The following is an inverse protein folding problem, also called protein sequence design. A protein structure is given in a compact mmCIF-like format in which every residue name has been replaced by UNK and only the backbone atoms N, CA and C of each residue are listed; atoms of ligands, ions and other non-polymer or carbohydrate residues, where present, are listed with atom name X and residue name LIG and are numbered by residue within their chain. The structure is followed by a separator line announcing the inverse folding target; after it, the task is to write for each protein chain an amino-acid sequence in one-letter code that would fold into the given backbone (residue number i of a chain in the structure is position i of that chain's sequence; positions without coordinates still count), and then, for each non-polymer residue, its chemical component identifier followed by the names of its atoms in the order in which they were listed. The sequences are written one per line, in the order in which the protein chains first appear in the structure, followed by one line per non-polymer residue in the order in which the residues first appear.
data_IF_565710604294
#
_entry.id   IF_565710604294
#
_cell.length_a   1.000
_cell.length_b   1.000
_cell.length_c   1.000
_cell.angle_alpha   90.00
_cell.angle_beta   90.00
_cell.angle_gamma   90.00
#
_symmetry.space_group_name_H-M   'P 1'
#
loop_
_entity.id
_entity.type
_entity.pdbx_description
1 polymer ?
#
# COMPACT_ATOMS: atom_id res chain seq x y z
N UNK A 1 -20.46 -36.05 22.76
CA UNK A 1 -19.95 -35.35 22.20
C UNK A 1 -21.26 -34.17 21.25
N UNK A 2 -22.01 -33.39 20.89
CA UNK A 2 -22.60 -32.83 20.00
C UNK A 2 -22.06 -33.35 18.44
N UNK A 3 -23.00 -33.90 17.98
CA UNK A 3 -22.83 -34.04 16.36
C UNK A 3 -22.72 -32.29 15.91
N UNK A 4 -21.92 -32.66 14.61
CA UNK A 4 -21.99 -31.29 14.01
C UNK A 4 -22.71 -31.15 13.54
N UNK A 5 -24.34 -32.04 13.04
CA UNK A 5 -25.08 -31.81 12.06
C UNK A 5 -26.07 -31.32 13.14
N UNK A 6 -26.40 -31.72 14.61
CA UNK A 6 -26.61 -31.10 15.85
C UNK A 6 -26.31 -29.48 15.52
N UNK A 7 -25.27 -29.62 16.13
CA UNK A 7 -24.55 -28.05 16.15
C UNK A 7 -25.55 -27.03 15.53
N UNK A 8 -25.00 -27.26 14.00
CA UNK A 8 -25.83 -26.59 12.88
C UNK A 8 -27.24 -26.37 12.98
N UNK A 9 -28.12 -27.52 13.51
CA UNK A 9 -29.36 -28.14 14.05
C UNK A 9 -30.26 -28.56 12.45
N UNK A 10 -29.27 -29.18 11.88
CA UNK A 10 -29.79 -30.07 10.45
C UNK A 10 -29.40 -31.66 10.35
N UNK A 11 -30.56 -32.57 9.36
CA UNK A 11 -30.03 -33.84 9.52
C UNK A 11 -29.28 -34.29 8.84
N UNK A 12 -28.72 -35.46 9.48
CA UNK A 12 -26.85 -36.02 9.00
C UNK A 12 -27.32 -36.05 7.11
N UNK A 13 -27.90 -36.18 6.79
CA UNK A 13 -28.75 -36.25 5.08
C UNK A 13 -29.19 -34.75 4.45
N UNK A 14 -28.94 -33.61 5.28
CA UNK A 14 -28.59 -32.51 4.23
C UNK A 14 -27.69 -32.02 3.77
N UNK A 15 -28.66 -31.53 2.81
CA UNK A 15 -27.58 -30.68 1.32
C UNK A 15 -26.58 -30.28 1.32
N UNK A 16 -25.97 -29.54 0.98
CA UNK A 16 -24.60 -28.40 0.96
C UNK A 16 -25.57 -27.43 1.14
N UNK A 17 -26.15 -26.67 0.25
CA UNK A 17 -27.04 -25.98 0.84
C UNK A 17 -27.80 -25.82 1.86
N UNK A 18 -28.62 -27.04 2.54
CA UNK A 18 -29.07 -26.93 3.73
C UNK A 18 -28.26 -26.43 4.88
N UNK A 19 -27.26 -26.78 4.89
CA UNK A 19 -25.86 -26.74 5.59
C UNK A 19 -25.32 -25.13 5.84
N UNK A 20 -25.11 -24.63 4.38
CA UNK A 20 -24.69 -23.32 3.94
C UNK A 20 -25.89 -22.01 4.53
N UNK A 21 -26.97 -22.37 4.60
CA UNK A 21 -28.24 -21.84 5.01
C UNK A 21 -28.70 -21.57 6.41
N UNK A 22 -28.12 -22.97 6.59
CA UNK A 22 -28.30 -23.46 8.57
C UNK A 22 -26.91 -22.60 8.91
N UNK A 23 -26.10 -22.37 8.39
CA UNK A 23 -24.53 -21.76 8.89
C UNK A 23 -24.79 -20.07 9.23
N UNK A 24 -25.48 -19.48 7.81
CA UNK A 24 -25.48 -18.28 7.79
C UNK A 24 -26.86 -17.64 8.68
N UNK A 25 -27.72 -18.57 9.00
CA UNK A 25 -28.43 -18.27 9.91
C UNK A 25 -27.64 -17.65 11.13
N UNK A 26 -27.20 -19.13 11.66
CA UNK A 26 -26.68 -18.47 13.16
C UNK A 26 -25.62 -17.80 13.38
N UNK A 27 -24.63 -17.85 11.85
CA UNK A 27 -23.55 -17.30 11.77
C UNK A 27 -24.21 -14.96 12.37
N UNK A 28 -25.58 -15.09 11.65
CA UNK A 28 -25.82 -13.46 11.59
C UNK A 28 -26.06 -13.08 13.36
N UNK A 29 -26.79 -14.47 14.13
CA UNK A 29 -27.57 -14.55 15.42
C UNK A 29 -26.41 -14.17 16.46
N UNK A 30 -25.47 -15.01 16.22
CA UNK A 30 -24.32 -15.12 17.15
C UNK A 30 -22.82 -14.52 16.69
N UNK A 31 -23.40 -13.32 15.69
CA UNK A 31 -21.93 -12.58 15.75
C UNK A 31 -22.03 -11.86 16.46
N UNK A 32 -20.17 -11.49 17.01
CA UNK A 32 -19.51 -10.50 18.28
C UNK A 32 -20.03 -9.23 18.15
N UNK A 33 -20.69 -8.48 16.83
CA UNK A 33 -21.10 -7.15 16.76
C UNK A 33 -22.62 -7.01 16.92
N UNK A 34 -23.00 -8.37 16.89
CA UNK A 34 -24.77 -8.13 16.81
C UNK A 34 -24.64 -8.91 18.50
N UNK A 35 -24.18 -9.90 18.66
CA UNK A 35 -24.26 -10.39 20.21
C UNK A 35 -22.88 -10.69 20.85
N UNK A 36 -22.81 -9.41 21.65
CA UNK A 36 -21.46 -9.76 22.48
C UNK A 36 -21.07 -10.55 24.05
N UNK A 37 -22.14 -11.37 23.46
CA UNK A 37 -22.22 -12.57 25.48
C UNK A 37 -20.91 -13.58 24.85
N UNK A 38 -20.29 -13.71 26.16
CA UNK A 38 -19.23 -14.92 25.85
C UNK A 38 -19.78 -16.02 25.80
N UNK A 39 -20.79 -16.45 26.08
CA UNK A 39 -21.42 -17.16 25.79
C UNK A 39 -22.24 -17.82 24.03
N UNK A 40 -21.98 -16.82 23.53
CA UNK A 40 -23.28 -16.71 22.07
C UNK A 40 -21.72 -16.80 21.23
N UNK A 41 -19.98 -16.11 22.21
CA UNK A 41 -19.25 -16.24 21.26
C UNK A 41 -18.64 -17.87 20.90
N UNK A 42 -18.41 -18.42 22.43
CA UNK A 42 -18.06 -20.07 21.93
C UNK A 42 -19.43 -20.63 21.59
N UNK A 43 -20.15 -20.44 21.33
CA UNK A 43 -21.39 -21.20 20.40
C UNK A 43 -21.25 -21.21 18.78
N UNK A 44 -20.77 -19.47 18.57
CA UNK A 44 -20.37 -19.23 16.97
C UNK A 44 -18.90 -19.33 16.76
N UNK A 45 -17.93 -20.26 17.54
CA UNK A 45 -16.97 -20.54 17.10
C UNK A 45 -17.43 -22.70 16.96
N UNK A 46 -18.20 -22.67 17.88
CA UNK A 46 -18.96 -24.18 17.73
C UNK A 46 -19.38 -24.30 16.22
N UNK A 47 -20.37 -23.35 15.77
CA UNK A 47 -21.35 -23.25 14.43
C UNK A 47 -19.89 -23.48 13.22
N UNK A 48 -18.95 -22.30 13.77
CA UNK A 48 -18.05 -21.98 12.37
C UNK A 48 -17.65 -23.31 12.18
N UNK A 49 -16.60 -23.93 13.44
CA UNK A 49 -16.20 -25.89 13.31
C UNK A 49 -16.90 -26.31 12.53
N UNK A 50 -18.35 -26.83 12.78
CA UNK A 50 -19.23 -27.50 12.41
C UNK A 50 -19.46 -27.62 10.97
N UNK A 51 -19.48 -26.09 10.59
CA UNK A 51 -19.63 -25.46 9.05
C UNK A 51 -18.77 -26.11 8.04
N UNK A 52 -17.18 -25.64 8.67
CA UNK A 52 -16.49 -25.88 8.16
C UNK A 52 -15.78 -27.61 7.66
N UNK A 53 -16.29 -28.29 8.38
CA UNK A 53 -16.39 -29.77 8.36
C UNK A 53 -17.38 -30.54 7.59
N UNK A 54 -18.41 -29.47 7.34
CA UNK A 54 -19.70 -30.24 6.69
C UNK A 54 -19.94 -30.01 5.42
N UNK A 55 -18.86 -28.41 5.26
CA UNK A 55 -19.14 -28.22 3.73
C UNK A 55 -18.30 -28.46 2.52
N UNK A 56 -17.31 -29.55 3.06
CA UNK A 56 -16.49 -29.87 2.24
C UNK A 56 -16.87 -31.36 1.83
N UNK A 57 -17.07 -31.89 0.88
CA UNK A 57 -17.24 -33.39 0.75
C UNK A 57 -16.32 -34.36 1.33
N UNK A 58 -14.70 -34.05 1.50
CA UNK A 58 -14.07 -35.08 1.46
C UNK A 58 -13.95 -34.94 3.18
N UNK A 59 -14.03 -33.90 3.85
CA UNK A 59 -14.17 -33.70 5.42
C UNK A 59 -15.47 -34.11 5.97
N UNK A 60 -16.72 -34.20 5.25
CA UNK A 60 -17.35 -34.39 5.69
C UNK A 60 -17.58 -36.07 5.45
N UNK A 61 -17.33 -36.69 4.30
CA UNK A 61 -17.00 -38.51 4.49
C UNK A 61 -16.45 -38.86 5.22
N UNK A 62 -15.23 -38.09 5.64
CA UNK A 62 -14.39 -38.57 6.62
C UNK A 62 -15.23 -38.49 8.00
N UNK A 63 -15.88 -37.65 8.50
CA UNK A 63 -16.79 -37.78 9.79
C UNK A 63 -17.52 -38.76 9.71
N UNK A 64 -18.44 -38.85 8.85
CA UNK A 64 -19.51 -39.67 8.20
C UNK A 64 -18.86 -41.18 8.56
N UNK A 65 -17.79 -42.00 8.29
CA UNK A 65 -17.48 -42.87 8.42
C UNK A 65 -16.87 -42.91 9.45
N UNK A 66 -16.92 -41.90 10.78
CA UNK A 66 -16.44 -42.57 12.13
C UNK A 66 -14.98 -42.43 12.29
N UNK A 67 -14.14 -41.09 11.62
CA UNK A 67 -13.07 -41.29 11.96
C UNK A 67 -12.94 -40.89 13.48
N UNK A 68 -12.15 -42.44 14.12
CA UNK A 68 -11.57 -42.39 15.65
C UNK A 68 -10.71 -41.59 15.31
N UNK A 69 -10.30 -39.78 15.97
CA UNK A 69 -8.99 -39.62 16.27
C UNK A 69 -9.60 -37.96 16.62
N UNK A 70 -10.79 -37.66 16.45
CA UNK A 70 -11.27 -36.91 17.36
C UNK A 70 -11.02 -36.89 18.86
N UNK A 71 -10.20 -36.99 19.52
CA UNK A 71 -10.33 -36.87 21.21
C UNK A 71 -9.38 -35.93 21.36
N UNK A 72 -10.06 -34.81 21.41
CA UNK A 72 -10.15 -33.12 22.12
C UNK A 72 -10.14 -33.57 23.91
N UNK A 73 -8.56 -34.14 24.45
CA UNK A 73 -8.60 -35.01 25.42
C UNK A 73 -8.72 -33.44 26.27
N UNK A 74 -9.03 -32.94 27.44
CA UNK A 74 -9.05 -32.10 28.21
C UNK A 74 -7.88 -31.65 28.77
N UNK A 75 -7.29 -30.49 28.69
CA UNK A 75 -5.92 -30.09 29.72
C UNK A 75 -5.17 -28.86 29.41
N UNK A 76 -4.97 -28.26 29.38
CA UNK A 76 -4.10 -27.06 28.93
C UNK A 76 -4.06 -25.64 28.78
N UNK A 77 -4.35 -24.86 29.29
CA UNK A 77 -4.84 -23.19 29.16
C UNK A 77 -3.60 -22.88 28.69
N UNK A 78 -3.49 -21.49 27.65
CA UNK A 78 -2.73 -20.72 27.51
C UNK A 78 -1.64 -20.85 26.53
N UNK A 79 -1.97 -20.59 25.43
CA UNK A 79 -1.14 -19.20 24.57
C UNK A 79 -1.65 -19.48 23.05
N UNK A 80 -1.74 -18.04 22.50
CA UNK A 80 -2.50 -17.86 20.82
C UNK A 80 -1.82 -18.49 20.03
N UNK A 81 -1.56 -20.18 19.89
CA UNK A 81 -1.75 -20.68 18.45
C UNK A 81 -2.67 -21.07 17.99
N UNK A 82 -2.91 -19.75 16.32
CA UNK A 82 -3.91 -20.19 15.79
C UNK A 82 -5.28 -20.92 15.50
N UNK A 83 -5.91 -21.26 15.30
CA UNK A 83 -6.33 -22.71 14.87
C UNK A 83 -6.49 -22.91 13.79
N UNK A 84 -5.66 -22.15 12.92
CA UNK A 84 -4.91 -22.47 11.74
C UNK A 84 -3.88 -23.34 11.87
N UNK A 85 -3.09 -22.90 12.67
CA UNK A 85 -1.72 -23.73 12.89
C UNK A 85 -2.25 -25.20 13.47
N UNK A 86 -3.18 -25.09 14.01
CA UNK A 86 -3.44 -26.75 14.68
C UNK A 86 -4.64 -27.55 13.58
N UNK A 87 -4.99 -27.23 12.67
CA UNK A 87 -5.72 -27.51 11.39
C UNK A 87 -4.36 -28.08 10.41
N UNK A 88 -3.56 -27.17 10.40
CA UNK A 88 -2.25 -27.53 9.42
C UNK A 88 -1.35 -28.26 9.91
N UNK A 89 -1.35 -28.69 11.17
CA UNK A 89 -0.47 -30.10 11.59
C UNK A 89 -1.50 -31.22 11.84
N UNK A 90 -3.04 -31.03 12.08
CA UNK A 90 -3.91 -32.08 12.02
C UNK A 90 -4.25 -32.84 10.83
N UNK A 91 -4.40 -31.84 9.68
CA UNK A 91 -4.93 -32.31 8.44
C UNK A 91 -3.75 -32.10 7.09
N UNK A 92 -2.97 -31.41 7.32
CA UNK A 92 -1.70 -31.09 7.00
C UNK A 92 -0.72 -32.00 6.97
N UNK A 93 -1.45 -33.23 7.14
CA UNK A 93 -0.55 -35.16 7.52
C UNK A 93 0.23 -34.98 6.67
N UNK A 94 1.57 -34.96 7.12
CA UNK A 94 2.47 -36.18 7.24
C UNK A 94 2.58 -36.04 5.11
N UNK A 95 2.18 -35.61 4.55
CA UNK A 95 2.21 -35.41 3.13
C UNK A 95 4.06 -35.10 3.24
N UNK A 96 4.96 -35.98 2.61
CA UNK A 96 6.20 -35.67 2.44
C UNK A 96 6.14 -34.17 1.63
N UNK A 97 6.85 -32.88 2.14
CA UNK A 97 6.55 -31.78 1.10
C UNK A 97 8.04 -32.30 0.83
N UNK A 98 7.79 -32.72 -1.11
CA UNK A 98 8.65 -32.44 -1.55
C UNK A 98 9.90 -31.76 -1.60
N UNK A 99 11.36 -32.29 -2.18
CA UNK A 99 12.38 -31.58 -2.05
C UNK A 99 12.09 -29.65 -2.44
N UNK A 100 12.53 -28.84 -1.76
CA UNK A 100 12.68 -27.17 -2.04
C UNK A 100 12.70 -27.47 -3.33
N UNK A 101 12.40 -26.79 -4.39
CA UNK A 101 12.49 -26.27 -5.63
C UNK A 101 13.81 -25.13 -5.48
N UNK A 102 14.93 -25.51 -6.26
CA UNK A 102 16.11 -24.83 -6.55
C UNK A 102 15.60 -23.43 -7.20
N UNK A 103 15.05 -23.61 -8.28
CA UNK A 103 14.34 -22.25 -9.02
C UNK A 103 13.21 -21.90 -8.12
N UNK A 104 13.19 -20.30 -7.77
CA UNK A 104 12.17 -19.60 -6.88
C UNK A 104 12.29 -18.67 -7.88
N UNK A 105 11.14 -17.84 -7.59
CA UNK A 105 10.55 -16.33 -7.87
C UNK A 105 11.64 -15.52 -7.48
N UNK A 106 12.26 -14.33 -7.81
CA UNK A 106 12.61 -13.65 -7.12
C UNK A 106 11.75 -12.63 -6.04
N UNK A 107 12.20 -11.75 -5.64
CA UNK A 107 10.96 -10.90 -4.00
C UNK A 107 11.39 -9.45 -5.26
N UNK A 108 9.41 -8.83 -5.60
CA UNK A 108 9.49 -7.58 -5.86
C UNK A 108 10.41 -6.89 -4.81
N UNK A 109 10.64 -5.72 -6.00
CA UNK A 109 11.35 -4.57 -5.28
C UNK A 109 10.63 -3.33 -5.11
N UNK A 110 10.87 -2.52 -4.18
CA UNK A 110 10.23 -1.20 -3.87
C UNK A 110 11.03 -0.58 -4.06
N UNK A 111 11.24 0.84 -4.64
CA UNK A 111 12.56 2.25 -4.78
C UNK A 111 10.97 2.99 -4.53
N UNK A 112 11.73 4.19 -3.87
CA UNK A 112 11.09 5.65 -4.21
C UNK A 112 12.40 6.22 -4.98
N UNK A 113 11.13 7.58 -6.03
CA UNK A 113 12.14 8.78 -6.84
C UNK A 113 11.41 9.48 -6.60
N UNK A 114 12.31 10.89 -6.56
CA UNK A 114 11.56 12.29 -5.98
C UNK A 114 11.24 12.97 -7.50
N UNK A 115 10.06 13.16 -8.03
CA UNK A 115 10.03 13.83 -9.40
C UNK A 115 9.42 15.63 -8.29
N UNK A 116 9.88 16.35 -9.45
CA UNK A 116 9.21 18.10 -9.77
C UNK A 116 7.47 17.75 -9.70
N UNK A 117 6.99 19.32 -9.47
CA UNK A 117 6.02 19.33 -9.89
C UNK A 117 5.23 19.35 -11.08
N UNK A 118 6.75 19.99 -11.99
CA UNK A 118 6.23 20.18 -13.32
C UNK A 118 6.30 18.57 -14.21
N UNK A 119 6.98 17.29 -13.62
CA UNK A 119 7.36 16.08 -13.98
C UNK A 119 5.93 15.04 -14.00
N UNK A 120 5.38 15.80 -12.53
CA UNK A 120 4.22 15.17 -12.04
C UNK A 120 3.17 15.77 -12.80
N UNK A 121 2.85 16.75 -13.04
CA UNK A 121 2.07 17.30 -14.06
C UNK A 121 1.61 17.04 -15.66
N UNK A 122 2.82 16.98 -16.15
CA UNK A 122 3.05 16.79 -17.26
C UNK A 122 3.42 15.41 -18.19
N UNK A 123 3.93 14.33 -16.99
CA UNK A 123 4.19 13.09 -17.20
C UNK A 123 6.32 13.52 -17.40
N UNK A 124 6.64 11.83 -17.64
CA UNK A 124 8.10 12.34 -17.77
C UNK A 124 8.67 11.08 -18.22
N UNK A 125 9.71 10.67 -18.82
CA UNK A 125 10.61 9.25 -19.32
C UNK A 125 11.71 9.77 -17.99
N UNK A 126 11.63 8.68 -17.17
CA UNK A 126 13.11 8.71 -16.65
C UNK A 126 13.91 7.22 -16.12
N UNK A 127 15.37 7.60 -16.29
CA UNK A 127 16.43 6.77 -16.15
C UNK A 127 16.43 6.63 -14.88
N UNK A 128 16.38 5.29 -14.15
CA UNK A 128 16.65 5.05 -12.72
C UNK A 128 17.87 4.06 -12.64
N UNK A 129 18.46 3.84 -11.53
CA UNK A 129 20.02 3.29 -11.69
C UNK A 129 19.15 2.48 -10.70
N UNK A 130 19.37 0.97 -10.26
CA UNK A 130 18.33 0.41 -9.31
C UNK A 130 19.42 -1.02 -9.31
N UNK A 131 20.17 -1.14 -8.33
CA UNK A 131 20.67 -2.52 -7.60
C UNK A 131 19.87 -3.43 -7.06
N UNK A 132 19.99 -4.49 -8.15
CA UNK A 132 19.33 -5.50 -7.71
C UNK A 132 20.08 -6.58 -8.27
N UNK A 133 19.18 -8.29 -8.38
CA UNK A 133 19.85 -9.67 -8.75
C UNK A 133 19.21 -9.64 -9.83
N UNK A 134 20.53 -9.83 -10.88
CA UNK A 134 20.70 -10.65 -12.06
C UNK A 134 20.74 -11.76 -12.02
N UNK A 135 20.43 -12.63 -13.23
CA UNK A 135 20.77 -13.78 -13.95
C UNK A 135 22.49 -13.98 -13.91
N UNK A 136 23.13 -14.59 -13.01
CA UNK A 136 24.34 -14.96 -13.51
C UNK A 136 25.11 -15.09 -14.65
N UNK A 137 25.76 -14.84 -15.04
CA UNK A 137 25.90 -14.77 -16.76
C UNK A 137 27.22 -15.73 -17.22
N UNK A 138 27.91 -16.51 -16.00
CA UNK A 138 28.83 -17.27 -16.02
C UNK A 138 28.27 -18.76 -16.56
N UNK A 139 27.28 -18.83 -15.42
CA UNK A 139 26.17 -20.09 -15.30
C UNK A 139 24.94 -20.44 -16.13
N UNK A 140 24.39 -18.94 -16.53
CA UNK A 140 23.07 -18.51 -16.94
C UNK A 140 21.82 -19.31 -15.90
N UNK A 141 21.95 -19.29 -14.47
CA UNK A 141 21.42 -19.06 -13.83
C UNK A 141 21.39 -20.73 -12.81
N UNK A 142 22.25 -21.63 -13.57
CA UNK A 142 22.28 -23.34 -12.93
C UNK A 142 22.72 -23.47 -11.70
N UNK A 143 23.61 -22.18 -11.13
CA UNK A 143 23.93 -22.43 -9.78
C UNK A 143 25.54 -23.03 -9.87
N UNK A 144 25.80 -24.08 -11.49
CA UNK A 144 26.34 -24.65 -11.24
C UNK A 144 27.93 -24.16 -12.62
N UNK A 145 29.64 -24.44 -12.26
CA UNK A 145 30.50 -24.37 -13.00
C UNK A 145 30.51 -25.10 -14.61
N UNK A 146 30.63 -24.59 -15.88
CA UNK A 146 30.39 -25.08 -16.67
C UNK A 146 28.99 -26.00 -17.13
N UNK A 147 29.01 -26.64 -17.63
CA UNK A 147 27.68 -27.93 -18.05
C UNK A 147 27.24 -28.67 -17.18
N UNK A 148 27.55 -28.83 -15.84
CA UNK A 148 27.77 -29.58 -14.53
C UNK A 148 26.52 -29.55 -13.61
N UNK A 149 25.40 -30.29 -13.88
CA UNK A 149 24.20 -30.27 -13.19
C UNK A 149 23.93 -30.74 -11.54
N UNK A 150 23.21 -30.31 -11.20
CA UNK A 150 22.82 -30.30 -9.94
C UNK A 150 22.66 -32.03 -9.18
N UNK A 151 23.62 -32.96 -8.74
CA UNK A 151 23.24 -34.40 -8.71
C UNK A 151 22.51 -34.70 -7.48
N UNK A 152 21.82 -35.45 -7.38
CA UNK A 152 20.82 -35.87 -6.58
C UNK A 152 21.41 -36.51 -5.09
N UNK A 153 20.89 -35.97 -4.04
CA UNK A 153 21.92 -35.64 -2.90
C UNK A 153 21.95 -37.19 -2.16
N UNK A 154 23.30 -37.82 -1.83
CA UNK A 154 23.28 -39.41 -1.80
C UNK A 154 22.68 -39.65 -0.25
N UNK A 155 22.76 -38.47 0.74
CA UNK A 155 22.26 -38.41 2.25
C UNK A 155 20.21 -38.82 2.28
N UNK A 156 19.63 -38.05 1.49
CA UNK A 156 18.36 -38.36 1.31
C UNK A 156 17.72 -38.73 -0.17
N UNK A 157 18.78 -39.34 -1.03
CA UNK A 157 18.24 -39.57 -1.85
C UNK A 157 17.42 -38.80 -3.06
N UNK A 158 17.48 -37.71 -2.65
CA UNK A 158 16.56 -36.72 -3.81
C UNK A 158 14.93 -35.83 -2.67
N UNK A 159 14.81 -37.03 -2.17
CA UNK A 159 13.48 -36.29 -0.98
C UNK A 159 13.69 -35.02 -0.41
N UNK A 160 15.10 -34.44 -0.05
CA UNK A 160 14.73 -32.83 0.95
C UNK A 160 14.75 -33.17 1.76
N UNK A 161 14.11 -34.31 2.82
CA UNK A 161 14.09 -34.43 3.80
C UNK A 161 14.75 -35.95 4.82
N UNK A 162 14.97 -35.62 5.62
CA UNK A 162 15.87 -37.02 6.18
C UNK A 162 14.63 -37.09 7.88
N UNK A 163 14.36 -38.41 7.92
CA UNK A 163 13.72 -39.03 9.02
C UNK A 163 14.13 -38.85 10.26
N UNK A 164 14.06 -38.56 11.34
CA UNK A 164 14.38 -38.49 12.65
C UNK A 164 13.01 -39.17 13.80
N UNK A 165 13.75 -40.48 14.20
CA UNK A 165 13.10 -41.16 15.54
C UNK A 165 13.28 -40.26 16.64
N UNK A 166 12.32 -39.74 17.36
CA UNK A 166 12.90 -38.99 18.52
C UNK A 166 11.95 -40.26 19.52
N UNK A 167 12.67 -40.30 20.76
CA UNK A 167 12.04 -41.06 21.83
C UNK A 167 11.14 -40.18 22.42
N UNK A 168 10.39 -40.04 22.66
CA UNK A 168 8.91 -39.32 23.54
C UNK A 168 9.32 -39.94 25.01
N UNK A 169 8.20 -38.99 25.89
CA UNK A 169 7.55 -39.92 26.92
C UNK A 169 6.13 -40.63 26.44
N UNK A 170 5.47 -39.81 25.96
CA UNK A 170 4.53 -40.98 24.96
C UNK A 170 4.94 -41.86 23.51
N UNK A 171 6.45 -41.83 23.84
CA UNK A 171 6.50 -42.85 22.74
C UNK A 171 7.42 -43.11 21.64
N UNK A 172 7.84 -43.55 20.36
CA UNK A 172 8.64 -43.21 19.62
C UNK A 172 7.67 -42.06 18.67
N UNK A 173 8.16 -41.20 18.07
CA UNK A 173 7.96 -39.95 17.41
C UNK A 173 8.74 -39.62 16.21
N UNK A 174 8.57 -40.06 14.62
CA UNK A 174 8.68 -40.28 13.64
C UNK A 174 8.60 -38.29 13.42
N UNK A 175 9.83 -37.86 13.31
CA UNK A 175 9.87 -36.40 12.60
C UNK A 175 10.50 -36.25 11.60
N UNK A 176 10.26 -35.13 10.46
CA UNK A 176 11.17 -35.45 9.65
C UNK A 176 11.67 -33.89 9.51
N UNK A 177 13.30 -33.88 8.99
CA UNK A 177 13.30 -32.32 9.01
C UNK A 177 14.07 -32.34 7.84
N UNK A 178 14.35 -30.98 7.61
CA UNK A 178 15.67 -30.50 6.11
C UNK A 178 16.46 -31.13 6.19
N UNK A 179 17.29 -32.07 5.06
CA UNK A 179 18.50 -32.60 4.84
C UNK A 179 19.22 -31.79 5.27
N UNK A 180 20.47 -31.52 6.21
CA UNK A 180 21.29 -30.87 6.40
C UNK A 180 22.33 -30.62 5.16
N UNK A 181 22.79 -31.84 4.61
CA UNK A 181 23.69 -31.60 3.20
C UNK A 181 23.19 -31.31 2.13
N UNK A 182 22.30 -31.11 1.73
CA UNK A 182 21.37 -30.18 0.61
C UNK A 182 20.21 -29.32 0.90
N UNK A 183 20.20 -29.31 2.07
CA UNK A 183 19.61 -28.18 2.83
C UNK A 183 18.04 -27.73 2.56
N UNK A 184 17.24 -29.18 2.27
CA UNK A 184 16.07 -29.21 1.56
C UNK A 184 16.03 -29.24 0.41
N UNK A 185 17.01 -29.31 -0.73
CA UNK A 185 17.00 -29.29 -2.17
C UNK A 185 16.59 -30.59 -3.07
N UNK A 186 17.26 -31.34 -2.49
CA UNK A 186 17.09 -32.81 -2.44
C UNK A 186 18.02 -33.22 -3.68
N UNK A 187 19.06 -31.93 -3.95
CA UNK A 187 20.10 -31.53 -5.24
C UNK A 187 21.13 -31.44 -4.16
N UNK A 188 22.22 -31.22 -5.00
CA UNK A 188 23.36 -30.67 -4.47
C UNK A 188 24.65 -30.14 -5.63
N UNK A 189 24.79 -29.24 -5.98
CA UNK A 189 25.99 -28.87 -6.22
C UNK A 189 27.66 -28.71 -6.44
N UNK A 190 28.23 -29.67 -7.46
CA UNK A 190 29.01 -30.17 -6.83
C UNK A 190 30.48 -29.41 -6.81
N UNK A 191 30.65 -28.51 -8.01
CA UNK A 191 30.80 -27.66 -8.61
C UNK A 191 30.40 -26.37 -8.63
N UNK A 192 30.28 -25.64 -7.55
CA UNK A 192 29.66 -24.14 -7.61
C UNK A 192 30.52 -23.39 -8.42
N UNK A 193 29.95 -22.69 -9.11
CA UNK A 193 29.85 -21.21 -10.25
C UNK A 193 30.62 -20.36 -9.03
N UNK A 194 31.89 -19.88 -9.66
CA UNK A 194 33.16 -18.99 -9.05
C UNK A 194 32.23 -17.77 -8.41
N UNK A 195 31.45 -16.99 -9.56
CA UNK A 195 30.81 -15.86 -9.71
C UNK A 195 29.55 -15.48 -8.57
N UNK A 196 28.56 -16.73 -8.80
CA UNK A 196 27.55 -16.56 -7.61
C UNK A 196 27.62 -17.59 -6.56
N UNK A 197 28.49 -18.31 -6.50
CA UNK A 197 28.79 -19.37 -5.47
C UNK A 197 27.50 -20.11 -5.26
N UNK A 198 27.21 -20.68 -6.37
CA UNK A 198 26.15 -22.13 -6.75
C UNK A 198 24.81 -20.97 -6.24
N UNK A 199 24.32 -19.55 -5.90
CA UNK A 199 23.18 -19.35 -5.97
C UNK A 199 22.12 -19.06 -7.79
N UNK A 200 23.21 -18.92 -8.24
CA UNK A 200 22.53 -18.54 -9.48
C UNK A 200 22.39 -17.10 -10.33
N UNK A 201 22.38 -16.42 -9.24
CA UNK A 201 22.30 -14.86 -9.39
C UNK A 201 23.43 -14.27 -8.70
N UNK A 202 23.47 -12.41 -9.58
CA UNK A 202 24.39 -11.93 -8.67
C UNK A 202 23.82 -10.33 -8.58
N UNK A 203 24.02 -9.97 -7.62
CA UNK A 203 24.08 -8.77 -7.50
C UNK A 203 24.85 -7.23 -8.62
N UNK A 204 24.12 -6.69 -9.56
CA UNK A 204 24.40 -6.03 -10.14
C UNK A 204 23.89 -4.38 -10.31
N UNK A 205 24.28 -3.30 -10.80
CA UNK A 205 23.79 -2.43 -11.08
C UNK A 205 23.13 -2.52 -12.66
N UNK A 206 22.00 -1.79 -12.57
CA UNK A 206 21.18 -1.52 -14.27
C UNK A 206 20.59 -0.37 -14.35
N UNK A 207 20.61 0.32 -15.16
CA UNK A 207 19.78 0.90 -15.85
C UNK A 207 18.29 0.90 -16.25
N UNK A 208 17.29 1.56 -15.60
CA UNK A 208 16.01 0.92 -16.07
C UNK A 208 15.09 2.14 -16.66
N UNK A 209 14.27 2.63 -17.75
CA UNK A 209 13.40 3.80 -18.40
C UNK A 209 12.58 3.28 -17.45
N UNK A 210 11.86 4.44 -16.99
CA UNK A 210 10.65 4.43 -16.07
C UNK A 210 9.48 5.46 -16.71
N UNK A 211 8.39 5.43 -17.20
CA UNK A 211 7.31 6.11 -17.73
C UNK A 211 6.56 6.47 -16.99
N UNK A 212 6.80 8.01 -16.05
CA UNK A 212 5.87 8.62 -15.38
C UNK A 212 4.88 9.27 -15.83
N UNK A 213 3.80 8.81 -15.58
CA UNK A 213 2.38 9.27 -16.50
C UNK A 213 2.34 10.38 -15.87
N UNK A 214 1.30 11.73 -16.40
CA UNK A 214 0.70 13.09 -16.17
C UNK A 214 -0.19 12.35 -14.80
N UNK A 215 -0.08 13.46 -14.14
CA UNK A 215 -1.17 13.41 -13.12
C UNK A 215 -0.84 12.77 -11.97
N UNK A 216 -0.02 12.34 -11.73
CA UNK A 216 0.71 11.07 -10.73
C UNK A 216 0.78 12.02 -9.32
N UNK A 217 0.83 11.62 -7.58
CA UNK A 217 0.73 11.80 -6.66
C UNK A 217 1.62 11.40 -6.01
N UNK A 218 2.00 11.54 -4.77
CA UNK A 218 3.07 11.26 -4.04
C UNK A 218 1.92 10.07 -3.16
N UNK A 219 2.93 8.80 -3.17
CA UNK A 219 2.54 7.59 -2.98
C UNK A 219 1.88 6.78 -4.06
N UNK A 220 1.47 7.50 -5.04
CA UNK A 220 1.66 6.53 -6.58
C UNK A 220 2.41 5.60 -6.85
N UNK A 221 2.21 4.45 -7.02
CA UNK A 221 3.13 3.62 -7.53
C UNK A 221 3.20 2.94 -8.96
N UNK A 222 4.56 2.81 -9.81
CA UNK A 222 4.31 2.37 -10.66
C UNK A 222 5.01 0.92 -11.26
N UNK A 223 3.99 -0.53 -11.61
CA UNK A 223 4.48 -1.06 -11.17
C UNK A 223 5.23 -2.06 -13.03
N UNK A 224 6.44 -1.77 -12.38
CA UNK A 224 7.56 -2.81 -13.63
C UNK A 224 7.42 -4.28 -13.73
N UNK A 225 6.54 -4.90 -14.84
CA UNK A 225 6.18 -6.70 -14.13
C UNK A 225 7.81 -6.91 -14.83
N UNK A 226 8.62 -8.05 -13.98
CA UNK A 226 9.65 -8.84 -13.85
C UNK A 226 10.54 -7.88 -14.15
N UNK A 227 10.61 -6.76 -13.48
CA UNK A 227 11.56 -5.67 -13.00
C UNK A 227 12.94 -5.54 -11.68
N UNK A 228 11.91 -6.71 -10.69
CA UNK A 228 12.06 -6.74 -9.47
C UNK A 228 13.56 -7.91 -9.37
N UNK A 229 13.96 -8.26 -8.48
CA UNK A 229 15.39 -9.24 -8.06
C UNK A 229 15.04 -10.56 -9.10
N UNK A 230 16.02 -11.19 -9.14
CA UNK A 230 15.83 -12.54 -10.30
C UNK A 230 15.80 -13.65 -8.69
N UNK A 231 14.54 -14.62 -9.09
CA UNK A 231 15.06 -15.92 -7.45
C UNK A 231 15.90 -16.62 -7.83
N UNK A 232 16.47 -17.23 -6.80
CA UNK A 232 17.50 -17.99 -6.51
C UNK A 232 17.43 -19.42 -7.91
N UNK A 233 18.51 -20.00 -8.26
CA UNK A 233 18.71 -20.63 -9.07
C UNK A 233 18.43 -20.25 -10.76
N UNK A 234 18.50 -19.02 -10.76
CA UNK A 234 18.32 -18.60 -11.90
C UNK A 234 15.98 -18.17 -12.18
N UNK A 235 15.74 -18.28 -11.29
CA UNK A 235 14.15 -18.17 -11.26
C UNK A 235 13.70 -17.02 -11.80
N UNK A 236 12.41 -16.66 -12.02
CA UNK A 236 12.06 -15.74 -12.89
C UNK A 236 11.80 -14.83 -11.76
N UNK A 237 12.12 -13.63 -12.21
CA UNK A 237 12.34 -12.13 -11.62
C UNK A 237 11.03 -11.59 -10.84
N UNK A 238 10.89 -11.25 -10.04
CA UNK A 238 9.52 -10.26 -9.30
C UNK A 238 9.19 -8.80 -9.82
N UNK A 239 8.72 -8.35 -9.33
CA UNK A 239 7.91 -6.92 -9.70
C UNK A 239 9.18 -6.38 -8.92
N UNK A 240 9.24 -4.67 -10.10
CA UNK A 240 9.75 -3.79 -8.93
C UNK A 240 8.57 -2.47 -9.30
N UNK A 241 8.51 -2.12 -7.98
CA UNK A 241 7.52 -0.88 -7.68
C UNK A 241 8.25 0.33 -7.80
N UNK A 242 8.17 1.16 -8.25
CA UNK A 242 8.37 2.85 -8.30
C UNK A 242 7.56 3.62 -7.83
N UNK A 243 7.88 3.85 -6.17
CA UNK A 243 7.09 4.96 -5.58
C UNK A 243 7.20 6.52 -5.76
N UNK A 244 6.15 7.01 -5.94
CA UNK A 244 6.57 8.26 -6.37
C UNK A 244 6.37 9.19 -4.82
N UNK A 245 7.07 10.15 -5.18
CA UNK A 245 7.26 11.89 -4.08
C UNK A 245 7.55 12.74 -4.69
N UNK A 246 6.48 13.30 -4.66
CA UNK A 246 6.44 14.68 -5.17
C UNK A 246 7.02 15.77 -4.13
N UNK A 247 8.17 15.97 -4.72
CA UNK A 247 9.07 17.63 -3.96
C UNK A 247 8.27 18.91 -3.90
N UNK A 248 8.29 19.94 -3.09
CA UNK A 248 7.65 20.48 -2.75
C UNK A 248 8.08 21.50 -3.74
N UNK A 249 7.23 22.38 -4.08
CA UNK A 249 7.52 23.37 -5.03
C UNK A 249 7.37 24.44 -4.38
N UNK A 250 8.55 25.62 -5.17
CA UNK A 250 9.10 26.93 -4.19
C UNK A 250 7.44 28.19 -3.84
N UNK A 251 6.78 27.92 -4.64
CA UNK A 251 5.21 28.38 -4.43
C UNK A 251 4.17 28.75 -4.84
N UNK A 252 4.65 27.03 -5.48
CA UNK A 252 3.11 26.16 -5.68
C UNK A 252 2.93 25.19 -4.69
N UNK A 253 1.31 25.23 -4.71
CA UNK A 253 0.54 24.61 -3.24
C UNK A 253 0.40 23.22 -4.04
N UNK A 254 0.37 22.16 -4.30
CA UNK A 254 -0.59 21.24 -4.57
C UNK A 254 -1.89 20.58 -3.45
N UNK A 255 -3.08 20.78 -4.07
CA UNK A 255 -4.07 20.51 -3.74
C UNK A 255 -5.46 19.64 -4.62
N UNK A 256 -5.03 18.07 -4.64
CA UNK A 256 -5.86 17.25 -5.58
C UNK A 256 -5.38 17.59 -6.42
N UNK A 257 -6.13 17.93 -7.66
CA UNK A 257 -5.60 18.30 -9.15
C UNK A 257 -5.25 19.96 -9.86
N UNK A 258 -5.57 20.66 -8.15
CA UNK A 258 -5.67 21.91 -7.81
C UNK A 258 -4.40 22.60 -7.53
N UNK A 259 -4.03 23.59 -7.94
CA UNK A 259 -2.69 24.78 -7.59
C UNK A 259 -3.13 25.81 -7.03
N UNK A 260 -2.41 26.52 -5.78
CA UNK A 260 -2.34 27.75 -4.86
C UNK A 260 -1.24 28.26 -4.82
N UNK A 261 -1.37 29.36 -4.82
CA UNK A 261 -0.21 30.30 -4.95
C UNK A 261 -0.57 31.49 -4.39
N UNK A 262 0.32 32.16 -3.14
CA UNK A 262 -0.06 33.85 -2.82
C UNK A 262 0.59 34.55 -3.40
N UNK A 263 -0.33 35.80 -4.07
CA UNK A 263 0.20 36.81 -4.48
C UNK A 263 0.63 37.79 -3.85
N UNK A 264 1.46 38.90 -3.82
CA UNK A 264 1.21 39.92 -2.94
C UNK A 264 1.45 40.99 -3.39
N UNK A 265 0.30 41.67 -3.41
CA UNK A 265 0.17 43.27 -4.37
C UNK A 265 0.25 44.58 -3.43
N UNK A 266 1.08 45.68 -3.51
CA UNK A 266 1.02 46.85 -2.87
C UNK A 266 -0.90 47.20 -2.66
N UNK A 267 -1.31 47.64 -1.52
CA UNK A 267 -2.71 48.62 -1.16
C UNK A 267 -3.06 49.37 -2.84
N UNK A 268 -2.08 49.92 -3.39
CA UNK A 268 -2.19 51.00 -4.32
C UNK A 268 -2.89 50.23 -5.71
N UNK A 269 -2.51 49.13 -6.06
CA UNK A 269 -2.63 48.11 -7.12
C UNK A 269 -3.96 47.72 -7.12
N UNK A 270 -3.91 47.46 -5.58
CA UNK A 270 -5.41 46.94 -4.85
C UNK A 270 -6.43 47.81 -5.25
N UNK A 271 -6.54 48.90 -4.84
CA UNK A 271 -7.35 50.12 -5.07
C UNK A 271 -7.40 50.40 -6.61
N UNK A 272 -6.87 50.63 -7.21
CA UNK A 272 -6.63 50.89 -8.61
C UNK A 272 -7.22 49.76 -9.74
N UNK A 273 -6.94 48.66 -9.27
CA UNK A 273 -6.91 47.41 -10.12
C UNK A 273 -5.33 47.22 -11.18
N UNK A 274 -4.71 46.19 -11.71
CA UNK A 274 -3.73 45.97 -11.93
C UNK A 274 -3.98 45.04 -12.86
N UNK A 275 -2.90 44.53 -13.98
CA UNK A 275 -2.44 43.30 -14.65
C UNK A 275 -1.53 42.81 -14.60
N UNK A 276 -1.41 41.50 -13.58
CA UNK A 276 0.48 40.89 -13.75
C UNK A 276 0.19 39.87 -14.34
N UNK A 277 1.70 39.86 -14.65
CA UNK A 277 2.08 38.41 -15.27
C UNK A 277 2.83 37.92 -14.21
N UNK A 278 2.25 36.14 -14.11
CA UNK A 278 2.68 35.64 -13.23
C UNK A 278 3.46 34.33 -13.81
N UNK A 279 4.00 33.71 -13.00
CA UNK A 279 4.62 32.57 -13.46
C UNK A 279 3.78 31.14 -13.20
N UNK A 280 3.53 30.40 -14.17
CA UNK A 280 2.82 29.30 -13.65
C UNK A 280 3.54 28.27 -14.85
N UNK A 281 3.17 26.73 -14.34
CA UNK A 281 3.51 25.79 -14.47
C UNK A 281 4.06 25.29 -16.51
N UNK A 282 3.04 26.14 -16.99
CA UNK A 282 3.01 26.25 -18.63
C UNK A 282 3.74 27.36 -18.82
N UNK A 283 4.35 28.69 -18.22
CA UNK A 283 4.98 30.12 -18.31
C UNK A 283 4.30 30.55 -18.04
N UNK A 284 4.56 31.84 -18.45
CA UNK A 284 3.75 32.80 -17.82
C UNK A 284 2.52 33.08 -18.08
N UNK A 285 1.39 34.03 -17.14
CA UNK A 285 -0.20 33.93 -17.42
C UNK A 285 -0.48 35.16 -16.82
N UNK A 286 -1.41 36.07 -17.82
CA UNK A 286 -1.85 37.64 -17.22
C UNK A 286 -3.14 37.12 -16.23
N UNK A 287 -2.91 38.07 -15.08
CA UNK A 287 -3.89 37.97 -13.70
C UNK A 287 -4.26 39.35 -13.62
N UNK A 288 -5.97 39.73 -14.02
CA UNK A 288 -6.56 40.83 -13.96
C UNK A 288 -7.18 40.83 -12.53
N UNK A 289 -6.42 42.08 -11.44
CA UNK A 289 -6.68 42.54 -10.51
C UNK A 289 -7.63 43.66 -10.75
N UNK A 290 -9.09 43.16 -10.55
CA UNK A 290 -9.98 44.52 -10.42
C UNK A 290 -9.68 45.34 -9.19
N UNK A 291 -10.02 46.86 -9.57
CA UNK A 291 -10.18 48.04 -8.96
C UNK A 291 -11.46 47.10 -7.49
N UNK A 292 -10.54 47.75 -6.11
CA UNK A 292 -11.63 47.38 -5.00
C UNK A 292 -11.00 45.96 -4.09
N UNK A 293 -9.97 45.24 -5.05
CA UNK A 293 -9.65 44.13 -4.68
C UNK A 293 -9.51 43.59 -2.92
N UNK A 294 -9.92 43.18 -2.36
CA UNK A 294 -9.46 42.55 -0.69
C UNK A 294 -8.49 41.63 -0.78
N UNK A 295 -7.90 42.16 0.53
CA UNK A 295 -6.90 40.76 0.78
C UNK A 295 -7.44 39.22 1.12
N UNK A 296 -6.89 38.00 0.84
CA UNK A 296 -7.71 36.99 0.75
C UNK A 296 -9.24 36.69 -0.15
N UNK A 297 -8.94 37.96 -1.44
CA UNK A 297 -9.74 37.67 -2.28
C UNK A 297 -9.34 36.44 -3.17
N UNK A 298 -9.54 35.50 -4.00
CA UNK A 298 -9.14 34.23 -4.87
C UNK A 298 -9.65 34.27 -6.10
N UNK A 299 -8.38 34.28 -6.75
CA UNK A 299 -8.71 34.48 -8.29
C UNK A 299 -8.75 32.87 -9.07
N UNK A 300 -9.70 32.03 -9.68
CA UNK A 300 -9.05 30.88 -10.02
C UNK A 300 -8.75 31.16 -11.47
N UNK A 301 -7.63 30.52 -12.03
CA UNK A 301 -7.04 30.56 -13.37
C UNK A 301 -7.27 29.27 -14.03
N UNK A 302 -8.10 29.03 -15.26
CA UNK A 302 -9.16 27.64 -15.39
C UNK A 302 -7.59 26.71 -16.57
N UNK A 303 -7.60 25.77 -15.95
CA UNK A 303 -7.04 24.87 -16.49
C UNK A 303 -5.34 25.12 -16.73
N UNK A 304 -4.83 25.36 -15.33
CA UNK A 304 -3.74 25.90 -14.92
C UNK A 304 -2.91 24.91 -13.58
N UNK A 305 -3.88 23.97 -13.21
CA UNK A 305 -3.79 23.24 -11.97
C UNK A 305 -2.66 21.87 -12.94
N UNK A 306 -2.70 20.83 -11.96
CA UNK A 306 -2.19 19.42 -12.12
C UNK A 306 -3.22 18.82 -13.56
N UNK A 307 -2.56 18.02 -14.55
CA UNK A 307 -3.16 17.30 -14.77
C UNK A 307 -3.91 15.98 -14.69
N UNK A 308 -4.88 15.77 -14.24
CA UNK A 308 -5.58 14.26 -13.97
C UNK A 308 -5.43 13.37 -14.40
N UNK A 309 -5.03 11.91 -13.32
CA UNK A 309 -4.32 10.78 -13.68
C UNK A 309 -5.33 9.90 -14.77
N UNK A 310 -4.78 9.73 -16.29
CA UNK A 310 -5.76 9.12 -16.89
C UNK A 310 -6.99 9.93 -17.37
N UNK A 311 -6.51 11.18 -17.61
CA UNK A 311 -7.63 12.21 -18.19
C UNK A 311 -6.89 12.91 -18.88
N UNK A 312 -7.65 13.91 -19.88
CA UNK A 312 -6.94 14.72 -20.51
C UNK A 312 -7.33 16.46 -19.80
N UNK A 313 -8.18 16.61 -18.20
CA UNK A 313 -8.61 17.55 -17.92
C UNK A 313 -7.53 17.64 -17.01
N UNK A 314 -7.30 18.91 -16.64
CA UNK A 314 -6.74 19.91 -15.72
C UNK A 314 -7.61 20.29 -14.85
N UNK A 315 -6.83 20.63 -13.66
CA UNK A 315 -7.03 21.19 -12.52
C UNK A 315 -7.23 22.51 -12.46
N UNK A 316 -7.54 23.67 -12.18
CA UNK A 316 -7.31 25.16 -11.86
C UNK A 316 -6.06 25.53 -10.68
N UNK A 317 -5.62 26.65 -11.26
CA UNK A 317 -5.03 27.65 -10.50
C UNK A 317 -5.38 28.60 -9.63
N UNK A 318 -5.49 28.94 -8.25
CA UNK A 318 -6.13 29.14 -7.29
C UNK A 318 -4.95 30.52 -6.66
N UNK A 319 -4.97 31.59 -7.21
CA UNK A 319 -4.49 32.84 -6.84
C UNK A 319 -4.97 33.33 -5.67
N UNK A 320 -4.19 33.57 -4.47
CA UNK A 320 -4.85 33.96 -3.41
C UNK A 320 -4.19 35.74 -2.77
N UNK A 321 -4.68 36.28 -3.04
CA UNK A 321 -4.51 37.81 -3.24
C UNK A 321 -4.10 38.21 -1.60
N UNK A 322 -3.05 38.20 -1.26
CA UNK A 322 -2.42 39.40 -0.40
C UNK A 322 -2.00 40.61 -0.75
N UNK A 323 -2.99 41.60 0.27
CA UNK A 323 -2.51 43.08 0.03
C UNK A 323 -1.53 43.62 1.32
N UNK A 324 -0.67 44.35 0.99
CA UNK A 324 0.74 44.52 1.73
C UNK A 324 -0.05 46.46 1.59
N UNK A 325 -0.03 46.77 3.36
CA UNK A 325 -0.30 47.90 3.45
C UNK A 325 1.19 48.29 3.62
N UNK A 326 1.90 49.63 3.38
CA UNK A 326 2.85 50.25 3.79
C UNK A 326 3.18 50.55 5.14
N UNK A 327 3.86 49.71 5.89
CA UNK A 327 4.44 50.36 7.59
C UNK A 327 5.14 51.49 7.53
N UNK A 328 6.00 51.97 6.28
CA UNK A 328 6.88 53.64 6.59
C UNK A 328 5.99 54.10 5.53
N UNK A 329 5.82 55.51 5.91
CA UNK A 329 5.50 56.38 5.12
C UNK A 329 6.32 57.26 5.09
N UNK A 330 7.12 58.28 4.42
CA UNK A 330 7.56 59.44 4.35
C UNK A 330 6.42 60.42 3.79
N UNK A 331 6.80 61.49 4.39
CA UNK A 331 6.26 63.04 5.31
C UNK A 331 4.80 63.19 3.61
N UNK A 332 5.35 63.16 2.38
CA UNK A 332 4.58 63.43 1.19
C UNK A 332 3.70 62.33 1.06
N UNK A 333 3.81 60.66 1.08
CA UNK A 333 2.71 60.03 1.24
C UNK A 333 2.24 59.64 2.55
N UNK A 334 2.45 60.19 3.11
CA UNK A 334 1.39 60.63 4.78
C UNK A 334 0.00 61.25 4.35
N UNK A 335 1.10 62.87 3.74
CA UNK A 335 -0.07 63.61 3.13
C UNK A 335 -1.38 63.43 2.19
N UNK A 336 -0.78 62.38 1.32
CA UNK A 336 -1.57 62.13 -0.11
C UNK A 336 -2.47 61.35 0.50
N UNK A 337 -2.22 60.32 1.79
CA UNK A 337 -3.04 59.11 2.40
C UNK A 337 -3.79 59.89 2.95
N UNK A 338 -3.55 61.18 4.04
CA UNK A 338 -4.48 61.95 4.84
C UNK A 338 -5.43 62.50 3.94
N UNK A 339 -5.46 63.35 2.81
CA UNK A 339 -6.27 63.88 1.68
C UNK A 339 -7.16 62.51 1.32
N UNK A 340 -6.34 61.37 1.06
CA UNK A 340 -7.13 60.63 0.41
C UNK A 340 -8.68 60.20 1.57
N UNK A 341 -8.06 59.97 2.76
CA UNK A 341 -8.82 59.75 3.49
C UNK A 341 -10.21 60.69 3.90
N UNK A 342 -9.68 62.27 3.95
CA UNK A 342 -10.59 63.22 4.08
C UNK A 342 -11.41 63.19 2.96
N UNK A 343 -10.80 63.08 1.42
CA UNK A 343 -11.66 63.13 0.59
C UNK A 343 -12.81 61.61 0.36
N UNK A 344 -12.48 60.36 0.80
CA UNK A 344 -13.54 59.36 1.17
C UNK A 344 -14.25 59.84 2.65
N UNK A 345 -14.15 60.61 3.57
CA UNK A 345 -14.74 60.79 4.75
C UNK A 345 -14.43 59.50 6.10
N UNK A 346 -13.33 58.61 5.50
CA UNK A 346 -12.95 58.33 6.50
C UNK A 346 -12.79 58.54 7.69
N UNK A 347 -13.42 58.32 8.63
CA UNK A 347 -13.03 58.65 10.11
C UNK A 347 -12.78 57.49 10.82
N UNK A 348 -12.04 57.17 12.23
CA UNK A 348 -12.28 56.30 13.17
C UNK A 348 -13.52 55.51 13.29
N UNK A 349 -14.47 56.45 13.52
CA UNK A 349 -15.87 55.55 13.39
C UNK A 349 -16.69 55.05 12.39
N UNK A 350 -15.97 55.15 11.37
CA UNK A 350 -15.72 54.19 10.32
C UNK A 350 -15.68 52.90 10.32
N UNK A 351 -14.76 52.51 10.98
CA UNK A 351 -14.72 50.97 11.78
C UNK A 351 -15.68 50.57 12.30
N UNK A 352 -16.04 49.29 12.14
CA UNK A 352 -17.38 48.47 12.50
C UNK A 352 -16.75 47.14 12.55
N UNK A 353 -17.15 46.70 14.13
CA UNK A 353 -16.99 45.25 14.41
C UNK A 353 -17.80 44.25 13.31
N UNK A 354 -17.26 43.44 13.07
CA UNK A 354 -18.12 42.48 11.87
C UNK A 354 -18.52 41.37 12.99
N UNK A 355 -19.80 40.54 12.19
CA UNK A 355 -20.18 39.59 13.21
C UNK A 355 -19.51 38.48 12.75
N UNK A 356 -19.33 37.44 13.99
CA UNK A 356 -19.03 36.00 13.84
C UNK A 356 -19.31 35.48 12.11
N UNK A 357 -20.43 35.65 12.07
CA UNK A 357 -20.81 34.41 10.94
C UNK A 357 -20.47 34.78 9.37
N UNK A 358 -20.35 36.09 9.38
CA UNK A 358 -19.63 37.01 7.97
C UNK A 358 -18.37 37.42 7.98
N UNK A 359 -17.68 37.22 8.61
CA UNK A 359 -16.24 37.69 9.29
C UNK A 359 -15.16 36.88 8.77
N UNK A 360 -14.01 37.13 9.16
CA UNK A 360 -12.51 36.30 8.86
C UNK A 360 -13.01 34.83 9.61
N UNK A 361 -13.60 34.75 10.44
CA UNK A 361 -13.53 33.55 11.63
C UNK A 361 -15.06 32.74 10.78
N UNK A 362 -16.19 33.48 10.40
CA UNK A 362 -17.03 32.89 9.57
C UNK A 362 -16.14 31.62 8.16
N UNK A 363 -15.33 32.34 7.81
CA UNK A 363 -14.36 31.83 6.04
C UNK A 363 -13.72 31.08 6.97
N UNK A 364 -13.28 31.30 7.72
CA UNK A 364 -12.16 29.86 8.58
C UNK A 364 -12.64 28.50 9.26
N UNK A 365 -14.00 29.16 9.63
CA UNK A 365 -14.66 27.99 10.22
C UNK A 365 -15.46 26.77 8.89
N UNK A 366 -15.44 27.61 7.96
CA UNK A 366 -15.82 26.96 6.45
C UNK A 366 -14.54 26.33 5.93
N UNK A 367 -13.46 26.71 6.17
CA UNK A 367 -11.76 26.06 5.47
C UNK A 367 -11.60 25.16 6.34
N UNK A 368 -11.97 25.09 7.54
CA UNK A 368 -11.97 24.18 8.93
C UNK A 368 -12.22 22.97 9.22
N UNK A 369 -13.37 23.28 8.56
CA UNK A 369 -14.88 22.30 8.50
C UNK A 369 -14.96 21.13 7.55
N UNK A 370 -14.31 21.00 6.15
CA UNK A 370 -13.87 20.06 5.62
C UNK A 370 -13.46 18.88 5.32
#
# INVERSE_FOLDING_TARGET
MADFYDVLGVERNASSDQIKRAYRKLARELHPDVNPDPVAQNRFKEVTEAYEVLSDPNKRSNFDRGGQGFNFGAGGAGAGFGFGDIMDAFFGGGGSRGPRPRVQRGQDALIRIEIDLMEATFGSDREITVETALVCTKCTGSGSSGSTQPTKCPICQGRGEVQQVTRSVLGQVMSSRPCANCQGFGSVITDPCRECAGDGRVRSRRTLNVQIPAGVETGNRIQMSGQGEVGPGGGPAGDLYVEIVEKAHEYLVRSGDDLHMALTIPMTSAVLGTTLSIETLDGESEVEIKAGTQSGTVIPIKNRGVTKLRSSYRGELFVHVEVVIPTKLNKAEEELVRNFANLRGDTAESAKVDNRENGLFGRLKDALGR
#
